data_IF_513519162026
#
_entry.id   IF_513519162026
#
_cell.length_a   1.000
_cell.length_b   1.000
_cell.length_c   1.000
_cell.angle_alpha   90.00
_cell.angle_beta   90.00
_cell.angle_gamma   90.00
#
_symmetry.space_group_name_H-M   'P 1'
#
loop_
_entity.id
_entity.type
_entity.pdbx_description
1 polymer ?
#
# COMPACT_ATOMS: atom_id res chain seq x y z
N UNK A 1 -13.49 -9.59 2.04
CA UNK A 1 -14.12 -8.47 2.94
C UNK A 1 -15.48 -8.81 3.56
N UNK A 2 -16.79 -8.52 2.33
CA UNK A 2 -17.37 -9.00 2.60
C UNK A 2 -17.96 -10.02 3.78
N UNK A 3 -17.29 -11.09 4.07
CA UNK A 3 -17.87 -12.08 5.06
C UNK A 3 -16.88 -11.60 6.52
N UNK A 4 -16.73 -10.81 6.46
CA UNK A 4 -15.85 -10.40 7.79
C UNK A 4 -17.35 -9.33 8.30
N UNK A 5 -17.44 -8.41 7.20
CA UNK A 5 -18.41 -7.20 7.93
C UNK A 5 -19.75 -8.19 8.06
N UNK A 6 -20.28 -9.43 7.66
CA UNK A 6 -21.55 -9.30 7.98
C UNK A 6 -21.55 -10.63 9.27
N UNK A 7 -20.14 -10.66 9.74
CA UNK A 7 -20.39 -10.48 11.57
C UNK A 7 -20.41 -10.01 11.98
N UNK A 8 -20.29 -9.15 12.11
CA UNK A 8 -20.88 -7.54 12.50
C UNK A 8 -22.20 -7.08 12.94
N UNK A 9 -22.43 -7.61 13.89
CA UNK A 9 -23.79 -6.67 14.19
C UNK A 9 -24.23 -5.28 13.79
N UNK A 10 -25.64 -5.15 13.97
CA UNK A 10 -25.99 -3.60 14.05
C UNK A 10 -25.57 -3.33 15.41
N UNK A 11 -26.18 -3.75 16.50
CA UNK A 11 -25.47 -2.92 17.60
C UNK A 11 -24.13 -2.85 17.72
N UNK A 12 -23.52 -3.48 17.47
CA UNK A 12 -21.98 -3.66 17.40
C UNK A 12 -21.40 -2.04 16.76
N UNK A 13 -22.11 -2.45 15.27
CA UNK A 13 -21.33 -0.93 14.45
C UNK A 13 -21.90 0.36 14.92
N UNK A 14 -23.16 0.01 15.71
CA UNK A 14 -23.40 1.58 16.75
C UNK A 14 -22.79 2.14 17.46
N UNK A 15 -22.49 1.26 18.30
CA UNK A 15 -21.45 1.28 19.52
C UNK A 15 -20.03 1.92 18.77
N UNK A 16 -19.44 1.72 17.65
CA UNK A 16 -18.25 1.83 17.46
C UNK A 16 -18.49 3.13 16.51
N UNK A 17 -19.34 3.45 15.61
CA UNK A 17 -19.80 4.59 14.86
C UNK A 17 -19.89 6.30 15.51
N UNK A 18 -19.57 6.76 15.61
CA UNK A 18 -19.92 7.54 16.77
C UNK A 18 -20.61 9.04 15.53
N UNK A 19 -21.75 8.55 15.57
CA UNK A 19 -22.49 9.61 14.49
C UNK A 19 -22.53 11.57 14.80
N UNK A 20 -22.82 12.00 15.85
CA UNK A 20 -22.92 13.01 16.40
C UNK A 20 -21.55 13.54 16.16
N UNK A 21 -20.60 12.92 16.66
CA UNK A 21 -19.04 13.55 16.44
C UNK A 21 -18.50 14.15 14.73
N UNK A 22 -19.23 12.91 13.99
CA UNK A 22 -18.74 13.46 12.65
C UNK A 22 -19.84 14.81 12.11
N UNK A 23 -20.88 14.82 12.47
CA UNK A 23 -21.70 16.21 12.28
C UNK A 23 -20.57 17.11 12.52
N UNK A 24 -20.47 17.42 13.41
CA UNK A 24 -19.51 18.70 13.80
C UNK A 24 -18.35 18.92 13.22
N UNK A 25 -17.64 18.07 12.34
CA UNK A 25 -16.44 18.42 11.62
C UNK A 25 -16.30 19.33 10.54
N UNK A 26 -17.04 20.46 10.35
CA UNK A 26 -17.27 21.20 8.76
C UNK A 26 -15.97 21.67 8.69
N UNK A 27 -14.84 20.76 7.20
CA UNK A 27 -13.71 21.05 7.14
C UNK A 27 -13.69 20.52 5.62
N UNK A 28 -14.96 20.62 5.12
CA UNK A 28 -15.15 20.17 3.97
C UNK A 28 -15.12 20.56 2.89
N UNK A 29 -14.49 21.49 2.66
CA UNK A 29 -13.44 22.35 1.74
C UNK A 29 -12.43 21.66 1.52
N UNK A 30 -11.34 21.88 2.33
CA UNK A 30 -9.73 21.86 1.89
C UNK A 30 -9.58 20.59 1.69
N UNK A 31 -10.47 19.03 1.88
CA UNK A 31 -9.66 17.75 1.42
C UNK A 31 -10.05 17.87 0.02
N UNK A 32 -10.86 18.08 -0.94
CA UNK A 32 -10.89 18.03 -2.13
C UNK A 32 -9.70 18.38 -2.72
N UNK A 33 -9.47 20.07 -2.60
CA UNK A 33 -8.42 20.61 -3.33
C UNK A 33 -7.00 20.03 -2.57
N UNK A 34 -6.57 19.40 -1.43
CA UNK A 34 -5.86 18.70 -1.19
C UNK A 34 -5.84 17.70 -2.20
N UNK A 35 -7.00 16.56 -1.83
CA UNK A 35 -6.57 15.55 -2.92
C UNK A 35 -6.73 15.79 -4.82
N UNK A 36 -7.13 17.09 -5.09
CA UNK A 36 -6.69 17.19 -6.91
C UNK A 36 -5.44 17.57 -6.40
N UNK A 37 -4.49 18.17 -5.45
CA UNK A 37 -2.67 18.80 -5.78
C UNK A 37 -2.46 17.34 -5.48
N UNK A 38 -2.86 16.25 -4.49
CA UNK A 38 -2.22 15.04 -4.86
C UNK A 38 -2.08 14.52 -5.94
N UNK A 39 -3.59 14.40 -6.42
CA UNK A 39 -3.70 13.96 -7.84
C UNK A 39 -2.86 14.09 -8.88
N UNK A 40 -3.06 15.74 -8.81
CA UNK A 40 -1.47 16.10 -10.10
C UNK A 40 0.23 15.66 -9.87
N UNK A 41 0.18 15.53 -8.36
CA UNK A 41 1.48 14.81 -8.09
C UNK A 41 1.34 13.72 -8.42
N UNK A 42 1.01 12.44 -8.60
CA UNK A 42 0.32 11.13 -8.43
C UNK A 42 0.10 10.92 -9.99
N UNK A 43 -0.14 11.75 -10.98
CA UNK A 43 -0.17 11.89 -11.94
C UNK A 43 1.40 12.37 -13.06
N UNK A 44 1.84 13.36 -12.45
CA UNK A 44 3.23 13.61 -12.42
C UNK A 44 4.62 11.76 -12.17
N UNK A 45 4.09 11.39 -11.37
CA UNK A 45 5.05 10.17 -10.75
C UNK A 45 4.39 9.41 -11.32
N UNK A 46 3.24 8.98 -12.25
CA UNK A 46 2.90 8.06 -12.75
C UNK A 46 3.41 7.70 -14.62
N UNK A 47 4.26 9.76 -14.47
CA UNK A 47 5.17 9.51 -16.01
C UNK A 47 6.61 8.74 -15.81
N UNK A 48 6.39 8.59 -14.99
CA UNK A 48 7.96 7.78 -14.76
C UNK A 48 8.29 6.44 -15.38
N UNK A 49 6.83 5.29 -15.58
CA UNK A 49 7.49 4.10 -16.26
C UNK A 49 6.99 4.48 -17.74
N UNK A 50 6.87 6.07 -17.97
CA UNK A 50 5.99 6.04 -19.48
C UNK A 50 7.53 5.10 -20.34
N UNK A 51 8.66 6.24 -20.20
CA UNK A 51 9.90 5.02 -21.40
C UNK A 51 9.96 4.13 -21.46
N UNK A 52 9.71 3.13 -19.91
CA UNK A 52 10.02 1.92 -19.91
C UNK A 52 8.49 1.27 -20.58
N UNK A 53 7.22 1.42 -20.31
CA UNK A 53 5.71 1.51 -20.93
C UNK A 53 4.82 2.13 -20.95
N UNK A 54 4.40 2.47 -22.15
CA UNK A 54 2.85 3.32 -22.19
C UNK A 54 1.98 3.03 -21.70
N UNK A 55 1.87 1.52 -21.62
CA UNK A 55 0.80 0.16 -21.24
C UNK A 55 0.72 0.59 -19.69
N UNK A 56 1.80 0.64 -18.96
CA UNK A 56 1.87 0.43 -17.80
C UNK A 56 1.46 2.09 -17.30
N UNK A 57 2.13 3.38 -17.36
CA UNK A 57 1.62 4.23 -17.15
C UNK A 57 0.08 4.75 -17.47
N UNK A 58 -0.38 4.11 -18.89
CA UNK A 58 -1.57 4.54 -18.91
C UNK A 58 -2.42 3.69 -18.09
N UNK A 59 -2.24 2.66 -17.11
CA UNK A 59 -3.28 2.06 -16.34
C UNK A 59 -3.01 2.56 -14.84
N UNK A 60 -1.90 3.18 -14.46
CA UNK A 60 -1.72 3.95 -13.40
C UNK A 60 -2.30 5.29 -13.34
N UNK A 61 -2.52 5.52 -14.96
CA UNK A 61 -3.23 6.78 -15.04
C UNK A 61 -4.20 6.79 -14.48
N UNK A 62 -4.77 5.69 -14.91
CA UNK A 62 -6.90 4.78 -14.76
C UNK A 62 -6.73 5.11 -13.49
N UNK A 63 -5.61 4.42 -12.45
CA UNK A 63 -5.75 4.14 -11.25
C UNK A 63 -6.95 5.31 -10.36
N UNK A 64 -5.76 6.12 -10.88
CA UNK A 64 -6.11 7.32 -10.04
C UNK A 64 -6.42 8.38 -10.60
N UNK A 65 -7.55 8.06 -11.95
CA UNK A 65 -8.48 8.97 -12.52
C UNK A 65 -9.74 8.46 -11.62
N UNK A 66 -9.65 7.02 -11.34
CA UNK A 66 -11.13 6.03 -10.77
C UNK A 66 -10.93 6.28 -9.65
N UNK A 67 -9.68 6.74 -9.02
CA UNK A 67 -9.35 7.10 -7.07
C UNK A 67 -10.08 8.61 -7.21
N UNK A 68 -9.83 9.54 -7.93
CA UNK A 68 -10.34 10.53 -7.78
C UNK A 68 -11.69 10.52 -7.67
N UNK A 69 -12.42 10.20 -8.86
CA UNK A 69 -13.68 9.95 -9.03
C UNK A 69 -14.60 8.97 -8.52
N UNK A 70 -14.02 8.14 -7.89
CA UNK A 70 -14.70 7.75 -6.43
C UNK A 70 -14.88 8.20 -5.26
N UNK A 71 -13.92 8.95 -4.52
CA UNK A 71 -14.30 10.53 -4.04
C UNK A 71 -15.16 10.94 -3.80
N UNK A 72 -15.29 11.88 -5.23
CA UNK A 72 -16.23 12.89 -5.42
C UNK A 72 -17.97 12.15 -5.55
N UNK A 73 -17.81 10.86 -6.19
CA UNK A 73 -19.52 10.40 -6.17
C UNK A 73 -19.66 9.85 -4.73
N UNK A 74 -19.01 9.01 -4.22
CA UNK A 74 -19.20 9.05 -2.98
C UNK A 74 -19.36 9.96 -1.96
N UNK A 75 -18.81 11.30 -1.76
CA UNK A 75 -19.11 12.22 -1.14
C UNK A 75 -20.45 13.08 -1.77
N UNK A 76 -20.68 12.92 -3.07
CA UNK A 76 -21.97 13.87 -3.12
C UNK A 76 -23.22 12.60 -2.73
N UNK A 77 -22.56 10.88 -3.04
CA UNK A 77 -24.43 10.38 -2.23
C UNK A 77 -24.48 10.32 -0.96
N UNK A 78 -23.32 10.05 -0.30
CA UNK A 78 -23.06 10.54 1.70
C UNK A 78 -22.40 11.05 2.36
N UNK A 79 -22.71 12.52 2.86
CA UNK A 79 -21.83 13.45 3.66
C UNK A 79 -21.00 12.32 4.57
N UNK A 80 -21.63 11.71 5.26
CA UNK A 80 -21.28 10.69 6.39
C UNK A 80 -19.90 9.58 5.52
N UNK A 81 -19.49 9.62 4.16
CA UNK A 81 -18.78 9.01 4.00
C UNK A 81 -17.12 9.31 2.98
N UNK A 82 -17.76 10.86 3.31
CA UNK A 82 -16.43 11.86 2.73
C UNK A 82 -14.92 11.50 3.46
N UNK A 83 -14.97 11.13 4.78
CA UNK A 83 -14.18 11.01 5.23
C UNK A 83 -13.20 9.78 4.71
N UNK A 84 -14.23 8.38 4.75
CA UNK A 84 -14.10 7.56 4.23
C UNK A 84 -13.60 7.33 3.21
N UNK A 85 -14.12 8.25 1.99
CA UNK A 85 -13.77 8.02 0.69
C UNK A 85 -12.32 8.70 0.28
N UNK A 86 -11.99 10.17 1.28
CA UNK A 86 -10.77 10.18 0.93
C UNK A 86 -9.94 9.58 1.77
N UNK A 87 -9.61 9.23 2.96
CA UNK A 87 -8.73 7.94 3.05
C UNK A 87 -8.53 7.26 2.34
N UNK A 88 -9.35 6.18 1.77
CA UNK A 88 -9.52 5.50 0.65
C UNK A 88 -8.71 5.57 -0.80
N UNK A 89 -8.89 7.14 -0.87
CA UNK A 89 -8.60 8.01 -2.31
C UNK A 89 -7.36 8.26 -1.94
N UNK A 90 -6.84 8.80 -0.92
CA UNK A 90 -5.48 8.84 -0.55
C UNK A 90 -4.38 8.16 -0.62
N UNK A 91 -5.11 6.84 0.33
CA UNK A 91 -4.42 5.77 0.22
C UNK A 91 -4.14 4.66 -1.11
N UNK A 92 -4.52 4.77 -2.16
CA UNK A 92 -4.70 4.67 -3.33
C UNK A 92 -4.09 5.34 -3.95
N UNK A 93 -3.76 6.58 -4.17
CA UNK A 93 -3.01 7.61 -4.83
C UNK A 93 -1.53 7.46 -4.54
N UNK A 94 -1.26 7.13 -3.01
CA UNK A 94 0.02 6.63 -2.42
C UNK A 94 0.81 5.40 -2.87
N UNK A 95 0.26 4.69 -2.71
CA UNK A 95 0.35 3.76 -3.32
C UNK A 95 0.26 3.52 -4.70
N UNK A 96 -0.56 4.12 -5.60
CA UNK A 96 0.27 4.41 -7.12
C UNK A 96 1.54 4.83 -7.01
N UNK A 97 1.80 5.83 -6.29
CA UNK A 97 3.24 7.12 -6.41
C UNK A 97 4.12 6.01 -6.05
N UNK A 98 4.16 4.99 -5.06
CA UNK A 98 5.08 4.14 -4.78
C UNK A 98 5.69 3.40 -6.02
N UNK A 99 4.25 2.33 -6.29
CA UNK A 99 4.50 1.60 -7.75
C UNK A 99 5.41 2.38 -8.72
N UNK A 100 4.75 3.83 -8.99
CA UNK A 100 5.24 4.19 -10.17
C UNK A 100 6.91 4.10 -10.47
N UNK A 101 7.19 4.61 -8.74
CA UNK A 101 9.08 4.89 -8.40
C UNK A 101 9.62 3.68 -9.18
N UNK A 102 9.02 2.46 -8.38
CA UNK A 102 9.50 0.83 -8.93
C UNK A 102 9.72 1.17 -10.07
N UNK A 103 8.20 0.88 -10.60
CA UNK A 103 8.43 0.82 -12.45
C UNK A 103 9.22 1.55 -12.73
N UNK A 104 9.53 2.63 -12.34
CA UNK A 104 10.03 3.91 -13.45
C UNK A 104 11.87 3.52 -13.50
N UNK A 105 12.21 2.73 -12.85
CA UNK A 105 13.59 2.10 -12.77
C UNK A 105 14.34 1.66 -14.09
N UNK A 106 15.47 2.18 -14.61
CA UNK A 106 16.20 1.68 -15.44
C UNK A 106 17.23 1.37 -15.24
N UNK A 107 17.73 0.30 -16.43
CA UNK A 107 19.46 -0.12 -15.71
C UNK A 107 20.00 -0.05 -17.63
N UNK A 108 21.00 0.71 -17.10
CA UNK A 108 21.66 1.30 -18.42
C UNK A 108 20.78 1.98 -19.12
N UNK A 109 19.72 3.02 -18.68
CA UNK A 109 19.27 3.14 -19.72
C UNK A 109 17.68 2.40 -20.51
N UNK A 110 17.96 1.55 -20.12
CA UNK A 110 16.86 0.55 -20.90
C UNK A 110 16.27 0.18 -19.75
N UNK A 111 14.89 -0.38 -20.58
CA UNK A 111 13.80 -0.92 -19.48
C UNK A 111 14.45 -2.39 -18.82
N UNK A 112 14.51 -2.52 -17.34
CA UNK A 112 14.43 -3.89 -16.56
C UNK A 112 13.90 -4.71 -17.50
N UNK A 113 14.54 -6.38 -17.67
CA UNK A 113 14.42 -7.46 -18.07
C UNK A 113 13.64 -7.27 -19.76
N UNK A 114 14.00 -6.12 -20.25
CA UNK A 114 13.89 -5.88 -21.70
C UNK A 114 12.33 -6.15 -22.27
N UNK A 115 12.24 -6.87 -23.19
CA UNK A 115 11.03 -7.18 -24.00
C UNK A 115 9.94 -7.78 -22.66
N UNK A 116 10.55 -8.56 -21.46
CA UNK A 116 9.07 -9.06 -20.80
C UNK A 116 9.20 -7.89 -19.66
N UNK A 117 9.56 -6.37 -19.40
CA UNK A 117 8.96 -5.90 -18.73
C UNK A 117 7.50 -6.03 -18.04
N UNK A 118 6.81 -6.12 -19.61
CA UNK A 118 5.03 -5.37 -19.13
C UNK A 118 4.32 -6.70 -18.63
N UNK A 119 5.47 -7.45 -18.94
CA UNK A 119 4.73 -9.03 -18.10
C UNK A 119 4.97 -8.81 -16.75
N UNK A 120 6.42 -8.94 -16.44
CA UNK A 120 6.96 -8.49 -15.04
C UNK A 120 6.30 -7.34 -14.17
N UNK A 121 6.15 -6.05 -14.59
CA UNK A 121 5.21 -5.09 -14.25
C UNK A 121 3.83 -5.42 -13.38
N UNK A 122 2.98 -6.25 -15.05
CA UNK A 122 2.20 -6.75 -14.72
C UNK A 122 1.52 -7.73 -13.45
N UNK A 123 2.66 -8.30 -13.45
CA UNK A 123 2.75 -9.75 -12.29
C UNK A 123 3.31 -8.39 -11.26
N UNK A 124 4.02 -7.46 -10.91
CA UNK A 124 4.14 -6.63 -9.81
C UNK A 124 3.11 -6.34 -9.06
N UNK A 125 2.60 -5.25 -10.21
CA UNK A 125 0.80 -4.84 -9.92
C UNK A 125 0.24 -5.90 -9.57
N UNK A 126 0.25 -7.09 -9.66
CA UNK A 126 -0.97 -7.93 -9.03
C UNK A 126 0.14 -8.01 -7.91
N UNK A 127 0.85 -8.37 -7.77
CA UNK A 127 1.54 -8.92 -6.25
C UNK A 127 1.26 -7.89 -5.42
N UNK A 128 1.51 -6.66 -5.82
CA UNK A 128 1.31 -5.26 -4.36
C UNK A 128 -0.36 -5.08 -4.58
N UNK A 129 -1.40 -6.01 -5.40
CA UNK A 129 -2.66 -5.30 -4.91
C UNK A 129 -2.77 -6.62 -3.90
N UNK A 130 -2.53 -7.85 -3.99
CA UNK A 130 -2.92 -9.13 -3.01
C UNK A 130 -2.39 -9.05 -1.94
N UNK A 131 -0.81 -8.31 -1.77
CA UNK A 131 -0.20 -7.95 -0.07
C UNK A 131 -0.62 -6.67 -0.01
N UNK A 132 -1.28 -6.00 -0.42
CA UNK A 132 -1.87 -4.46 0.23
C UNK A 132 -3.12 -5.31 0.80
N UNK A 133 -4.34 -6.21 -0.02
CA UNK A 133 -5.37 -6.68 0.83
C UNK A 133 -5.20 -7.08 1.62
N UNK A 134 -4.07 -8.25 2.03
CA UNK A 134 -3.57 -9.21 3.16
C UNK A 134 -3.23 -7.68 4.17
N UNK A 135 -3.07 -6.97 4.09
CA UNK A 135 -2.90 -6.25 4.71
C UNK A 135 -3.51 -5.52 5.70
N UNK A 136 -4.23 -5.01 4.67
CA UNK A 136 -5.14 -3.63 5.17
C UNK A 136 -6.21 -4.42 6.00
N UNK A 137 -6.76 -5.94 5.07
CA UNK A 137 -7.85 -6.80 6.19
C UNK A 137 -7.13 -7.10 7.64
N UNK A 138 -6.03 -7.37 7.72
CA UNK A 138 -5.74 -8.17 8.84
C UNK A 138 -5.47 -6.75 10.05
N UNK A 139 -5.02 -5.17 9.05
CA UNK A 139 -5.38 -4.19 10.13
C UNK A 139 -6.94 -3.73 10.47
N UNK A 140 -7.90 -3.86 9.66
CA UNK A 140 -8.93 -3.87 10.14
C UNK A 140 -9.67 -4.50 10.81
N UNK A 141 -9.73 -6.45 11.08
CA UNK A 141 -9.76 -7.06 12.13
C UNK A 141 -8.52 -6.76 13.04
N UNK A 142 -7.77 -6.39 13.14
CA UNK A 142 -7.05 -5.86 14.20
C UNK A 142 -7.63 -4.79 15.32
N UNK A 143 -8.18 -3.86 15.04
CA UNK A 143 -8.87 -2.58 14.75
C UNK A 143 -10.40 -3.37 15.28
N UNK A 144 -11.40 -3.87 14.61
CA UNK A 144 -12.19 -4.49 15.02
C UNK A 144 -12.43 -5.75 16.41
N UNK A 145 -11.34 -6.40 16.52
CA UNK A 145 -10.59 -7.35 18.00
C UNK A 145 -10.32 -6.49 18.98
N UNK A 146 -9.73 -5.19 18.81
CA UNK A 146 -9.07 -4.33 19.73
C UNK A 146 -10.29 -3.34 20.49
N UNK A 147 -11.84 -3.55 19.55
CA UNK A 147 -12.85 -2.88 20.19
C UNK A 147 -13.66 -4.41 20.55
N UNK A 148 -13.37 -4.75 21.08
CA UNK A 148 -14.05 -5.99 21.68
C UNK A 148 -15.01 -7.24 20.93
N UNK A 149 -14.92 -6.74 19.33
CA UNK A 149 -15.61 -7.78 18.26
C UNK A 149 -14.52 -8.69 17.74
N UNK A 150 -15.30 -10.12 18.64
CA UNK A 150 -14.44 -10.98 18.43
C UNK A 150 -14.47 -11.86 17.27
N UNK A 151 -13.89 -11.54 16.17
CA UNK A 151 -14.09 -12.22 14.84
C UNK A 151 -12.86 -13.39 14.88
N UNK A 152 -13.21 -14.30 14.49
CA UNK A 152 -12.44 -15.49 14.19
C UNK A 152 -11.15 -14.99 13.29
N UNK A 153 -10.11 -14.93 13.22
CA UNK A 153 -8.58 -14.85 12.51
C UNK A 153 -8.96 -16.15 11.28
N UNK A 154 -8.94 -15.73 10.25
CA UNK A 154 -8.21 -16.69 9.35
C UNK A 154 -7.30 -16.94 9.49
N UNK A 155 -6.43 -18.55 9.31
CA UNK A 155 -5.12 -18.22 9.81
C UNK A 155 -4.45 -17.93 8.76
N UNK A 156 -4.37 -17.89 7.67
CA UNK A 156 -3.85 -16.90 6.60
C UNK A 156 -3.46 -15.63 7.45
N UNK A 157 -4.09 -14.42 7.90
CA UNK A 157 -4.06 -13.16 8.19
C UNK A 157 -2.87 -13.07 9.51
N UNK A 158 -3.02 -14.17 10.58
CA UNK A 158 -2.38 -14.48 11.63
C UNK A 158 -0.91 -14.87 11.30
N UNK A 159 -0.73 -15.33 10.08
CA UNK A 159 0.97 -16.28 9.56
C UNK A 159 1.17 -14.85 8.95
N UNK A 160 0.57 -14.21 8.07
CA UNK A 160 0.91 -12.80 7.42
C UNK A 160 1.42 -11.70 8.39
N UNK A 161 0.57 -11.78 9.31
CA UNK A 161 0.68 -10.45 10.20
C UNK A 161 2.09 -11.01 11.07
N UNK A 162 2.10 -11.65 11.14
CA UNK A 162 3.50 -12.15 12.03
C UNK A 162 4.82 -12.67 11.11
N UNK A 163 4.48 -12.83 9.71
CA UNK A 163 5.60 -12.90 8.45
C UNK A 163 5.93 -11.61 8.06
N UNK A 164 5.06 -10.63 8.00
CA UNK A 164 5.48 -9.26 7.69
C UNK A 164 6.19 -8.56 8.57
N UNK A 165 6.21 -8.55 9.98
CA UNK A 165 6.74 -7.71 11.42
C UNK A 165 8.14 -8.33 11.07
N UNK A 166 7.94 -9.81 11.24
CA UNK A 166 9.54 -10.65 10.71
C UNK A 166 10.22 -10.31 10.12
N UNK A 167 9.72 -9.79 8.82
CA UNK A 167 10.09 -9.80 7.33
C UNK A 167 11.12 -8.24 7.34
N UNK A 168 10.58 -7.36 7.89
CA UNK A 168 10.78 -6.21 7.97
C UNK A 168 12.10 -6.26 9.06
N UNK A 169 11.66 -6.58 10.26
CA UNK A 169 12.92 -6.81 11.42
C UNK A 169 14.62 -7.08 10.54
N UNK A 170 14.25 -8.69 10.12
CA UNK A 170 15.17 -9.18 9.32
C UNK A 170 15.64 -8.40 8.32
N UNK A 171 14.94 -7.47 7.98
CA UNK A 171 15.62 -6.87 7.03
C UNK A 171 16.33 -5.94 7.40
N UNK A 172 16.03 -5.00 8.65
CA UNK A 172 17.26 -4.00 8.89
C UNK A 172 18.40 -4.30 9.51
N UNK A 173 18.08 -5.77 10.28
CA UNK A 173 19.56 -6.40 10.32
C UNK A 173 20.00 -6.99 9.56
N UNK A 174 20.02 -7.74 8.54
CA UNK A 174 20.32 -7.97 7.12
C UNK A 174 21.22 -6.80 6.66
N UNK A 175 20.47 -5.08 6.42
CA UNK A 175 21.39 -4.06 6.18
C UNK A 175 22.48 -3.62 6.77
N UNK A 176 22.16 -3.63 7.85
CA UNK A 176 23.16 -3.28 8.93
C UNK A 176 23.90 -3.79 8.77
N UNK A 177 24.25 -5.25 9.11
CA UNK A 177 25.06 -6.21 9.05
C UNK A 177 25.91 -6.37 7.79
N UNK A 178 25.16 -6.09 6.59
CA UNK A 178 25.91 -6.10 5.21
C UNK A 178 26.42 -4.72 5.31
N UNK A 179 26.06 -3.54 5.62
CA UNK A 179 27.01 -2.09 5.52
C UNK A 179 28.01 -2.61 6.59
N UNK A 180 27.62 -3.15 7.82
CA UNK A 180 29.33 -3.51 7.99
C UNK A 180 30.96 -4.31 7.80
N UNK A 181 30.23 -5.61 7.28
CA UNK A 181 30.44 -6.53 6.52
C UNK A 181 31.55 -5.92 5.50
N UNK A 182 30.44 -5.02 4.32
CA UNK A 182 31.14 -4.43 3.61
C UNK A 182 32.28 -3.28 4.22
N UNK A 183 32.21 -2.47 5.29
CA UNK A 183 33.10 -1.93 5.40
C UNK A 183 34.16 -2.64 6.16
N UNK A 184 33.95 -3.66 6.56
CA UNK A 184 35.53 -4.67 6.62
C UNK A 184 36.28 -5.34 6.12
N UNK A 185 35.15 -5.68 4.93
CA UNK A 185 35.69 -6.91 3.87
C UNK A 185 36.06 -5.59 2.48
N UNK A 186 36.22 -4.77 2.58
CA UNK A 186 35.85 -4.02 1.37
C UNK A 186 36.96 -4.70 -0.31
N UNK A 187 38.25 -5.10 0.54
CA UNK A 187 38.93 -5.83 -0.49
C UNK A 187 38.82 -7.11 -1.15
N UNK A 188 37.34 -8.01 -0.40
CA UNK A 188 37.33 -9.02 -1.20
C UNK A 188 36.48 -8.81 -2.58
N UNK A 189 36.05 -7.57 -2.47
CA UNK A 189 35.21 -6.80 -3.71
C UNK A 189 35.40 -5.84 -4.67
N UNK A 190 36.81 -5.49 -4.66
CA UNK A 190 37.73 -4.69 -4.96
C UNK A 190 38.97 -5.46 -5.72
N UNK A 191 38.54 -6.00 -7.04
CA UNK A 191 39.81 -6.25 -7.91
C UNK A 191 40.63 -5.17 -7.95
N UNK A 192 42.48 -5.72 -8.53
CA UNK A 192 43.35 -4.78 -8.99
C UNK A 192 43.24 -4.21 -10.39
N UNK A 193 42.30 -4.31 -11.10
CA UNK A 193 42.22 -4.16 -12.59
C UNK A 193 40.88 -3.54 -12.24
N UNK A 194 40.48 -2.75 -12.01
CA UNK A 194 38.76 -1.88 -11.93
C UNK A 194 38.92 -1.22 -12.62
N UNK A 195 39.00 -1.27 -13.98
CA UNK A 195 38.05 -0.09 -14.87
C UNK A 195 36.57 0.41 -14.24
N UNK A 196 37.01 1.56 -13.69
CA UNK A 196 35.81 2.32 -13.34
C UNK A 196 34.50 2.15 -13.58
N UNK A 197 33.72 1.39 -13.17
CA UNK A 197 32.18 0.51 -13.25
C UNK A 197 31.54 -0.80 -13.22
N UNK A 198 32.93 -1.81 -12.92
CA UNK A 198 32.76 -3.26 -12.67
C UNK A 198 33.13 -3.62 -10.91
N UNK A 199 32.28 -4.03 -10.65
CA UNK A 199 32.51 -5.56 -9.50
C UNK A 199 32.80 -6.67 -10.19
N UNK A 200 34.29 -6.84 -10.22
CA UNK A 200 34.53 -8.01 -10.45
C UNK A 200 35.06 -8.93 -9.36
N UNK A 201 34.41 -10.25 -9.43
CA UNK A 201 34.30 -11.01 -8.59
C UNK A 201 35.22 -12.26 -9.36
N UNK A 202 36.52 -12.16 -8.02
CA UNK A 202 37.66 -12.77 -8.89
C UNK A 202 37.22 -14.14 -8.81
N UNK A 203 36.01 -14.65 -8.14
CA UNK A 203 35.95 -16.65 -7.84
C UNK A 203 34.19 -16.52 -8.04
N UNK A 204 34.33 -17.30 -9.33
CA UNK A 204 32.77 -17.60 -9.83
C UNK A 204 31.70 -18.15 -8.70
N UNK A 205 31.62 -19.21 -7.86
CA UNK A 205 31.10 -19.59 -6.40
C UNK A 205 30.64 -18.27 -5.32
N UNK A 206 31.64 -17.29 -5.30
CA UNK A 206 31.51 -16.35 -4.64
C UNK A 206 30.80 -15.26 -5.55
N UNK A 207 30.92 -14.78 -6.47
CA UNK A 207 30.17 -14.41 -7.23
C UNK A 207 28.92 -14.66 -7.47
N UNK A 208 28.39 -15.78 -7.81
CA UNK A 208 26.97 -16.38 -8.10
C UNK A 208 26.49 -16.18 -6.27
N UNK A 209 26.98 -16.37 -5.38
CA UNK A 209 26.58 -16.51 -4.17
C UNK A 209 25.46 -15.00 -3.62
N UNK A 210 26.87 -13.89 -3.93
CA UNK A 210 26.83 -12.52 -3.61
C UNK A 210 25.59 -11.71 -4.87
N UNK A 211 25.56 -12.29 -5.75
CA UNK A 211 24.39 -12.06 -7.13
C UNK A 211 23.52 -12.60 -6.43
N UNK A 212 23.04 -14.00 -5.78
CA UNK A 212 21.68 -14.53 -5.39
C UNK A 212 21.37 -13.86 -4.17
N UNK A 213 22.22 -13.40 -2.83
CA UNK A 213 22.06 -12.39 -1.79
C UNK A 213 21.29 -10.75 -2.37
N UNK A 214 22.02 -10.50 -2.90
CA UNK A 214 21.74 -8.82 -3.37
C UNK A 214 20.24 -9.27 -3.79
N UNK A 215 20.15 -10.38 -5.25
CA UNK A 215 18.50 -10.39 -5.58
C UNK A 215 17.79 -10.68 -4.53
N UNK A 216 17.99 -11.76 -3.68
CA UNK A 216 16.80 -12.39 -2.58
C UNK A 216 17.28 -10.33 -2.09
N UNK A 217 17.84 -9.90 -1.37
CA UNK A 217 17.61 -8.44 -0.75
C UNK A 217 16.97 -7.44 -1.43
N UNK A 218 17.00 -7.36 -3.05
CA UNK A 218 15.89 -6.58 -3.63
C UNK A 218 14.25 -6.79 -3.61
N UNK A 219 14.57 -8.15 -3.60
CA UNK A 219 13.01 -8.51 -3.62
C UNK A 219 12.25 -8.28 -2.24
N UNK A 220 13.00 -8.40 -1.50
CA UNK A 220 12.16 -8.31 0.15
C UNK A 220 12.49 -6.55 0.17
N UNK A 221 13.34 -5.52 -0.51
CA UNK A 221 12.80 -4.19 -0.57
C UNK A 221 11.58 -4.11 -1.22
N UNK A 222 12.00 -4.50 -2.36
CA UNK A 222 10.23 -4.04 -3.29
C UNK A 222 9.29 -4.72 -2.20
N UNK A 223 8.80 -5.48 -1.90
CA UNK A 223 7.96 -5.92 -1.19
C UNK A 223 7.81 -5.05 0.46
N UNK A 224 9.06 -4.83 1.02
CA UNK A 224 8.50 -3.54 1.66
C UNK A 224 7.95 -2.42 1.47
N UNK A 225 8.79 -2.26 0.43
CA UNK A 225 8.70 -0.48 0.12
C UNK A 225 7.20 -0.54 -0.69
N UNK A 226 6.75 -1.53 -1.65
CA UNK A 226 5.51 -1.83 -1.73
C UNK A 226 4.18 -1.78 -0.85
N UNK A 227 5.03 -2.07 0.59
CA UNK A 227 3.67 -1.94 1.84
C UNK A 227 3.77 -0.47 2.54
N UNK A 228 4.46 0.48 2.16
CA UNK A 228 4.97 1.44 2.85
C UNK A 228 3.94 2.07 3.23
N UNK A 229 2.97 2.42 1.67
CA UNK A 229 1.26 3.61 2.33
C UNK A 229 0.54 2.49 2.80
N UNK A 230 0.28 1.29 3.07
CA UNK A 230 -0.31 0.70 3.78
C UNK A 230 0.32 1.59 5.58
N UNK A 231 0.92 1.93 5.62
CA UNK A 231 1.55 3.20 7.53
C UNK A 231 0.47 4.17 7.29
N UNK A 232 -0.21 4.46 6.46
CA UNK A 232 -1.22 5.87 5.74
C UNK A 232 -2.18 5.08 6.11
N UNK A 233 -2.88 3.79 6.06
CA UNK A 233 -3.79 3.25 6.08
C UNK A 233 -4.39 3.54 7.66
N UNK A 234 -5.39 4.81 7.64
CA UNK A 234 -6.39 4.72 8.50
C UNK A 234 -7.54 3.74 8.94
N UNK A 235 -6.81 2.65 9.52
CA UNK A 235 -8.01 1.04 10.04
C UNK A 235 -9.54 2.01 10.34
N UNK A 236 -9.34 2.74 11.65
CA UNK A 236 -10.53 3.18 12.19
C UNK A 236 -11.46 3.80 11.15
N UNK A 237 -11.15 4.70 10.58
CA UNK A 237 -11.98 6.04 9.24
C UNK A 237 -12.71 4.58 7.96
N UNK A 238 -11.67 3.97 7.80
CA UNK A 238 -12.04 2.60 6.81
C UNK A 238 -12.82 1.63 7.57
N UNK A 239 -12.58 1.24 8.62
CA UNK A 239 -13.80 0.17 8.93
C UNK A 239 -15.38 1.04 9.19
N UNK A 240 -15.42 1.85 10.14
CA UNK A 240 -16.81 3.23 10.34
C UNK A 240 -16.91 3.19 9.12
N UNK A 241 -16.52 3.35 8.05
CA UNK A 241 -17.26 3.64 6.82
C UNK A 241 -17.89 2.42 5.97
N UNK A 242 -17.10 1.21 6.33
CA UNK A 242 -17.79 0.21 5.55
C UNK A 242 -18.77 0.05 6.20
N UNK A 243 -19.06 -0.11 7.45
CA UNK A 243 -20.14 -0.40 8.41
C UNK A 243 -21.13 0.81 8.25
N UNK A 244 -20.85 2.36 8.05
CA UNK A 244 -21.65 2.74 7.75
C UNK A 244 -22.44 2.57 6.48
N UNK A 245 -21.96 2.22 5.39
CA UNK A 245 -22.20 1.94 4.07
C UNK A 245 -23.17 0.71 4.30
N UNK A 246 -22.67 -0.28 5.22
CA UNK A 246 -23.52 -1.42 5.52
C UNK A 246 -25.00 -1.29 5.96
N UNK A 247 -24.58 -0.56 6.85
CA UNK A 247 -25.98 -0.31 8.17
C UNK A 247 -26.58 1.00 7.36
N UNK A 248 -26.54 1.31 6.11
CA UNK A 248 -26.78 3.02 6.02
C UNK A 248 -28.37 3.04 6.48
N UNK A 249 -29.58 1.88 6.14
CA UNK A 249 -30.91 2.11 6.16
C UNK A 249 -31.22 2.12 8.16
N UNK A 250 -30.46 1.30 8.48
CA UNK A 250 -30.38 1.31 10.32
C UNK A 250 -30.44 2.72 10.78
N UNK A 251 -28.79 3.22 10.09
CA UNK A 251 -28.70 4.17 10.98
C UNK A 251 -29.57 5.41 10.73
N UNK A 252 -29.38 5.62 9.08
CA UNK A 252 -30.82 6.86 9.28
C UNK A 252 -32.15 6.56 9.82
N UNK A 253 -32.60 5.52 10.23
CA UNK A 253 -33.89 5.59 11.15
C UNK A 253 -33.52 5.59 12.21
N UNK A 254 -32.18 5.59 12.93
CA UNK A 254 -31.81 5.86 14.50
C UNK A 254 -31.89 7.17 14.65
N UNK A 255 -31.24 7.89 13.81
CA UNK A 255 -31.21 9.37 13.54
C UNK A 255 -32.05 10.40 13.73
N UNK A 256 -33.29 9.53 12.67
CA UNK A 256 -34.99 9.90 12.67
C UNK A 256 -35.32 9.71 13.92
N UNK A 257 -35.27 8.88 14.66
CA UNK A 257 -35.62 8.61 15.90
C UNK A 257 -35.53 9.05 17.07
N UNK A 258 -33.88 9.42 17.13
CA UNK A 258 -33.17 10.20 17.85
C UNK A 258 -33.40 11.60 17.87
N UNK A 259 -33.37 12.57 17.12
CA UNK A 259 -34.13 13.88 16.67
C UNK A 259 -35.77 14.01 17.06
N UNK A 260 -36.32 13.08 17.49
CA UNK A 260 -38.14 13.57 17.49
C UNK A 260 -37.79 13.08 19.36
#
# INVERSE_FOLDING_TARGET
MKNIINKVSFEEAHQLVDIRAKSTEENTSSKGIQLFILALFCGFMALLPLENSIIITSILIIIIVISFLYYYISKSNNKFLEEFSWQLAKYVMLQTITVSILLGIRVDGTRPFGEYYVLVALCYLFLVVVLSYFRCKAMLLNYLKSNGINLKETSVSKVWNKAFFRLSIVLLVIIGLGTQLYRLNKWWFIGDDSSAGGISIQNEWIGMLVVLVVGILLIILLVVFSLLPTLLFNAKIITEGILLKKYKAEFQRENIRNNK
#
